data_IF_378494842321
#
_entry.id   IF_378494842321
#
_cell.length_a   1.000
_cell.length_b   1.000
_cell.length_c   1.000
_cell.angle_alpha   90.00
_cell.angle_beta   90.00
_cell.angle_gamma   90.00
#
_symmetry.space_group_name_H-M   'P 1'
#
loop_
_entity.id
_entity.type
_entity.pdbx_description
1 polymer ?
#
# COMPACT_ATOMS: atom_id res chain seq x y z
N UNK A 1 -14.94 -5.06 28.34
CA UNK A 1 -13.40 -5.04 27.60
C UNK A 1 -13.45 -3.49 28.15
N UNK A 2 -12.63 -2.97 29.35
CA UNK A 2 -12.77 -1.84 29.53
C UNK A 2 -12.10 -0.66 28.62
N UNK A 3 -12.42 0.35 28.68
CA UNK A 3 -12.13 1.38 27.34
C UNK A 3 -10.23 1.69 27.15
N UNK A 4 -10.05 1.74 28.73
CA UNK A 4 -8.41 1.88 28.74
C UNK A 4 -7.63 0.25 27.94
N UNK A 5 -8.15 -0.72 28.14
CA UNK A 5 -7.29 -2.03 27.88
C UNK A 5 -7.59 -2.06 25.80
N UNK A 6 -8.93 -1.78 25.57
CA UNK A 6 -8.98 -1.66 23.93
C UNK A 6 -8.45 -0.48 23.53
N UNK A 7 -7.99 0.45 23.79
CA UNK A 7 -6.83 1.75 23.26
C UNK A 7 -5.70 1.03 23.65
N UNK A 8 -4.80 0.37 24.55
CA UNK A 8 -3.89 -0.19 24.84
C UNK A 8 -3.44 -1.46 23.95
N UNK A 9 -4.27 -2.12 23.23
CA UNK A 9 -4.63 -3.34 22.71
C UNK A 9 -4.13 -2.75 20.91
N UNK A 10 -5.16 -2.13 20.75
CA UNK A 10 -5.21 -0.92 19.24
C UNK A 10 -3.69 -0.13 19.46
N UNK A 11 -3.17 0.25 20.39
CA UNK A 11 -1.74 0.71 20.29
C UNK A 11 -0.89 -0.11 20.05
N UNK A 12 -1.05 -1.44 20.50
CA UNK A 12 0.18 -2.76 20.33
C UNK A 12 -0.04 -3.16 18.91
N UNK A 13 -0.94 -3.01 18.37
CA UNK A 13 -1.38 -3.31 17.19
C UNK A 13 -1.27 -3.02 16.30
N UNK A 14 -1.29 -1.48 16.15
CA UNK A 14 -0.56 -0.26 15.35
C UNK A 14 1.15 -0.51 15.46
N UNK A 15 1.73 -0.71 16.44
CA UNK A 15 2.67 -0.82 16.49
C UNK A 15 3.49 -1.69 15.60
N UNK A 16 2.99 -2.85 15.81
CA UNK A 16 3.17 -4.61 15.04
C UNK A 16 2.79 -4.43 13.68
N UNK A 17 2.01 -3.85 13.31
CA UNK A 17 1.35 -3.22 11.50
C UNK A 17 2.44 -2.93 11.05
N UNK A 18 3.74 -3.37 10.96
CA UNK A 18 4.75 -3.14 9.63
C UNK A 18 4.19 -3.95 9.03
N UNK A 19 3.84 -3.69 7.36
CA UNK A 19 3.51 -4.98 6.59
C UNK A 19 4.80 -4.83 5.59
N UNK A 20 5.89 -3.50 5.41
CA UNK A 20 7.03 -4.36 4.70
C UNK A 20 7.84 -5.06 5.02
N UNK A 21 7.77 -6.78 4.55
CA UNK A 21 8.99 -7.66 4.05
C UNK A 21 10.48 -7.63 3.60
N UNK A 22 10.27 -6.22 2.61
CA UNK A 22 11.56 -6.39 1.79
C UNK A 22 12.56 -5.66 2.56
N UNK A 23 12.99 -5.50 3.86
CA UNK A 23 13.84 -4.58 4.53
C UNK A 23 14.88 -5.92 5.15
N UNK A 24 14.35 -7.23 5.20
CA UNK A 24 14.71 -8.43 5.37
C UNK A 24 15.22 -9.44 3.99
N UNK A 25 14.83 -9.36 2.75
CA UNK A 25 14.29 -10.19 1.90
C UNK A 25 15.97 -10.25 1.19
N UNK A 26 16.10 -11.80 0.89
CA UNK A 26 17.60 -12.53 0.99
C UNK A 26 18.03 -12.01 -0.38
N UNK A 27 17.22 -11.86 -1.81
CA UNK A 27 17.15 -11.47 -2.82
C UNK A 27 17.58 -9.97 -3.10
N UNK A 28 17.08 -8.94 -2.07
CA UNK A 28 17.01 -7.85 -2.67
C UNK A 28 18.97 -7.47 -1.97
N UNK A 29 19.56 -7.01 -2.89
CA UNK A 29 20.88 -6.23 -2.37
C UNK A 29 20.99 -5.09 -1.13
N UNK A 30 21.86 -4.88 -0.19
CA UNK A 30 21.68 -4.46 1.17
C UNK A 30 21.72 -2.98 0.90
N UNK A 31 22.22 -2.57 -0.22
CA UNK A 31 22.02 -0.71 -0.70
C UNK A 31 20.41 -0.77 -1.15
N UNK A 32 19.69 -1.45 -1.87
CA UNK A 32 18.40 -1.33 -2.09
C UNK A 32 17.79 -1.82 -1.05
N UNK A 33 18.21 -2.44 -0.11
CA UNK A 33 17.43 -2.54 0.88
C UNK A 33 17.44 -1.64 2.09
N UNK A 34 18.33 -1.20 2.17
CA UNK A 34 18.70 0.26 2.76
C UNK A 34 17.67 2.08 2.38
N UNK A 35 17.38 1.65 1.03
CA UNK A 35 16.95 2.83 0.33
C UNK A 35 15.47 2.70 0.90
N UNK A 36 14.94 1.28 0.86
CA UNK A 36 13.75 0.70 0.70
C UNK A 36 13.24 1.16 2.38
N UNK A 37 14.45 0.72 3.42
CA UNK A 37 13.89 1.09 4.98
C UNK A 37 13.72 2.19 5.02
N UNK A 38 14.72 3.36 4.70
CA UNK A 38 14.01 4.60 4.93
C UNK A 38 12.91 5.37 4.27
N UNK A 39 12.83 4.94 2.92
CA UNK A 39 11.62 5.51 2.46
C UNK A 39 10.68 5.24 3.80
N UNK A 40 10.30 3.67 4.02
CA UNK A 40 9.11 2.92 4.61
C UNK A 40 9.03 3.51 5.79
N UNK A 41 10.55 4.04 6.46
CA UNK A 41 10.49 4.17 8.04
C UNK A 41 9.98 5.98 8.20
N UNK A 42 10.16 6.36 6.43
CA UNK A 42 9.76 8.26 6.63
C UNK A 42 8.03 7.90 5.87
N UNK A 43 7.78 6.44 5.70
CA UNK A 43 6.58 6.21 5.37
C UNK A 43 5.87 7.31 3.98
N UNK A 44 7.19 6.98 3.06
CA UNK A 44 7.08 7.82 1.61
C UNK A 44 7.23 7.11 0.26
N UNK A 45 7.01 7.40 -0.54
CA UNK A 45 7.62 7.08 -2.01
C UNK A 45 8.59 7.13 -1.83
N UNK A 46 9.20 5.89 -2.76
CA UNK A 46 10.97 5.85 -3.25
C UNK A 46 11.36 7.69 -3.99
N UNK A 47 12.04 8.49 -3.83
CA UNK A 47 12.29 9.11 -4.63
C UNK A 47 13.11 8.89 -5.97
N UNK A 48 12.90 9.70 -7.26
CA UNK A 48 13.98 9.56 -8.53
C UNK A 48 15.20 8.48 -8.46
N UNK A 49 15.98 9.20 -7.58
CA UNK A 49 17.78 8.85 -7.75
C UNK A 49 17.48 6.73 -7.01
N UNK A 50 17.07 7.00 -5.96
CA UNK A 50 16.22 5.58 -5.12
C UNK A 50 15.74 4.81 -6.06
N UNK A 51 14.82 4.69 -7.10
CA UNK A 51 14.21 4.18 -7.94
C UNK A 51 15.43 3.64 -9.39
N UNK A 52 16.15 5.00 -9.76
CA UNK A 52 16.88 4.69 -10.66
C UNK A 52 18.39 3.53 -9.81
N UNK A 53 18.45 3.89 -8.54
CA UNK A 53 18.98 2.79 -8.09
C UNK A 53 18.78 1.42 -7.82
N UNK A 54 17.63 1.50 -7.28
CA UNK A 54 16.99 -0.08 -6.66
C UNK A 54 16.74 -0.60 -8.60
N UNK A 55 16.13 -0.08 -9.52
CA UNK A 55 15.69 -0.85 -10.51
C UNK A 55 16.80 -0.89 -10.96
N UNK A 56 18.42 -0.22 -11.56
CA UNK A 56 19.90 -0.56 -12.03
C UNK A 56 20.18 -1.88 -11.31
N UNK A 57 19.44 -2.27 -10.53
CA UNK A 57 20.24 -3.98 -9.26
C UNK A 57 19.19 -4.80 -9.93
N UNK A 58 17.90 -4.63 -9.93
CA UNK A 58 16.69 -5.35 -9.87
C UNK A 58 16.71 -5.92 -11.52
N UNK A 59 16.89 -5.10 -12.69
CA UNK A 59 16.62 -5.02 -13.84
C UNK A 59 15.61 -4.44 -14.14
N UNK A 60 14.66 -3.93 -13.87
CA UNK A 60 13.07 -3.25 -13.73
C UNK A 60 13.15 -2.17 -14.36
N UNK A 61 11.77 -1.82 -15.08
CA UNK A 61 12.03 -0.44 -15.61
C UNK A 61 11.75 0.73 -14.79
N UNK A 62 12.49 1.78 -14.04
CA UNK A 62 12.44 2.77 -13.78
C UNK A 62 11.39 3.75 -14.26
N UNK A 63 11.01 3.90 -15.25
CA UNK A 63 10.34 5.06 -15.79
C UNK A 63 9.24 4.30 -15.75
N UNK A 64 8.47 3.21 -15.91
CA UNK A 64 7.21 2.56 -15.89
C UNK A 64 7.09 2.89 -13.74
N UNK A 65 8.11 2.49 -13.16
CA UNK A 65 7.76 2.48 -11.41
C UNK A 65 7.54 4.19 -11.17
N UNK A 66 8.22 5.39 -11.64
CA UNK A 66 8.30 6.69 -11.45
C UNK A 66 6.99 7.22 -12.08
N UNK A 67 6.19 6.16 -13.05
CA UNK A 67 5.55 7.16 -13.82
C UNK A 67 4.04 6.64 -11.93
N UNK A 68 3.97 5.48 -12.20
CA UNK A 68 3.23 4.64 -11.22
C UNK A 68 3.19 5.65 -10.14
N UNK A 69 3.96 5.93 -9.52
CA UNK A 69 4.31 6.94 -8.14
C UNK A 69 3.66 8.30 -8.58
N UNK A 70 3.64 8.72 -9.67
CA UNK A 70 3.32 9.90 -9.99
C UNK A 70 1.67 9.81 -10.65
N UNK A 71 0.99 8.35 -10.29
CA UNK A 71 -0.31 8.45 -10.67
C UNK A 71 -0.87 7.97 -9.25
N UNK A 72 -0.32 7.64 -8.06
CA UNK A 72 -0.32 7.15 -6.85
C UNK A 72 -1.69 7.74 -6.38
N UNK A 73 -2.02 9.13 -6.63
CA UNK A 73 -2.83 10.28 -5.72
C UNK A 73 -4.38 9.65 -6.27
N UNK A 74 -3.89 9.82 -8.01
CA UNK A 74 -5.21 9.60 -9.04
C UNK A 74 -5.96 7.83 -8.83
N UNK A 75 -5.06 7.20 -8.55
CA UNK A 75 -5.10 5.96 -8.14
C UNK A 75 -5.97 5.74 -7.10
N UNK A 76 -5.59 6.30 -6.57
CA UNK A 76 -6.18 6.51 -4.65
C UNK A 76 -7.79 7.21 -4.73
N UNK A 77 -7.76 8.27 -5.78
CA UNK A 77 -8.75 8.91 -6.23
C UNK A 77 -9.71 8.05 -6.80
N UNK A 78 -9.56 7.44 -7.53
CA UNK A 78 -10.59 6.67 -8.74
C UNK A 78 -11.14 4.84 -7.29
N UNK A 79 -10.25 4.62 -6.46
CA UNK A 79 -10.60 3.47 -5.53
C UNK A 79 -11.65 4.15 -4.89
N UNK A 80 -11.43 5.42 -4.51
CA UNK A 80 -12.35 6.02 -3.72
C UNK A 80 -13.73 6.18 -4.37
N UNK A 81 -14.12 6.91 -5.63
CA UNK A 81 -14.98 6.99 -6.63
C UNK A 81 -15.78 5.38 -6.78
N UNK A 82 -15.06 4.19 -6.69
CA UNK A 82 -15.37 3.39 -6.90
C UNK A 82 -15.99 2.39 -6.06
N UNK A 83 -15.62 3.15 -4.97
CA UNK A 83 -15.87 2.56 -3.67
C UNK A 83 -17.45 3.15 -3.53
N UNK A 84 -17.06 4.66 -2.73
CA UNK A 84 -18.42 5.23 -3.42
C UNK A 84 -19.79 5.22 -4.04
N UNK A 85 -19.55 4.86 -5.46
CA UNK A 85 -20.28 4.60 -6.11
C UNK A 85 -21.00 2.85 -5.85
N UNK A 86 -20.22 1.87 -5.35
CA UNK A 86 -20.61 0.43 -5.39
C UNK A 86 -21.46 0.18 -4.02
N UNK A 87 -20.57 0.76 -3.41
CA UNK A 87 -20.52 0.64 -1.63
C UNK A 87 -21.36 1.49 -0.92
N UNK A 88 -21.83 2.53 -1.66
CA UNK A 88 -22.62 3.76 -1.37
C UNK A 88 -23.15 3.96 0.06
N UNK A 89 -23.16 2.72 0.54
CA UNK A 89 -24.23 2.38 2.03
C UNK A 89 -23.14 2.40 3.19
N UNK A 90 -21.88 2.26 2.81
CA UNK A 90 -20.89 2.29 3.73
C UNK A 90 -20.38 3.45 4.19
N UNK A 91 -21.02 4.78 3.58
CA UNK A 91 -20.23 6.24 3.81
C UNK A 91 -21.82 7.18 4.00
N UNK A 92 -22.75 6.49 4.32
CA UNK A 92 -24.03 6.82 5.30
C UNK A 92 -24.28 6.48 6.53
N UNK A 93 -25.09 7.68 7.59
CA UNK A 93 -24.61 7.57 8.97
C UNK A 93 -25.08 6.36 9.29
N UNK A 94 -23.93 5.29 9.83
CA UNK A 94 -24.33 4.26 10.68
C UNK A 94 -23.93 3.22 9.64
N UNK A 95 -23.21 3.62 8.58
CA UNK A 95 -22.53 2.99 8.03
C UNK A 95 -20.99 2.63 8.28
N UNK A 96 -19.75 1.72 7.74
CA UNK A 96 -18.74 1.24 8.69
C UNK A 96 -17.62 2.27 8.32
N UNK A 97 -18.03 3.04 6.67
CA UNK A 97 -16.87 4.31 6.87
C UNK A 97 -17.07 5.97 7.38
N UNK A 98 -18.10 5.65 8.08
CA UNK A 98 -18.74 7.15 8.52
C UNK A 98 -18.55 6.80 9.82
N UNK A 99 -18.29 8.38 10.49
CA UNK A 99 -17.80 9.55 9.96
C UNK A 99 -16.42 9.34 8.85
N UNK A 100 -16.10 10.71 8.14
CA UNK A 100 -15.44 10.76 7.19
C UNK A 100 -13.88 10.65 7.70
N UNK A 101 -13.56 11.04 8.83
CA UNK A 101 -12.50 10.43 9.14
C UNK A 101 -11.75 9.02 8.99
N UNK A 102 -13.21 7.87 9.43
CA UNK A 102 -12.96 6.58 8.79
C UNK A 102 -12.32 6.36 7.68
N UNK A 103 -12.95 7.01 6.80
CA UNK A 103 -13.12 6.99 5.26
C UNK A 103 -11.48 6.98 4.78
N UNK A 104 -11.26 8.38 5.39
CA UNK A 104 -10.02 8.90 5.22
C UNK A 104 -9.11 7.85 5.63
N UNK A 105 -9.32 7.76 7.03
CA UNK A 105 -8.00 6.26 7.34
C UNK A 105 -7.90 4.92 6.19
N UNK A 106 -9.11 4.79 5.68
CA UNK A 106 -9.39 3.76 4.29
C UNK A 106 -8.27 4.31 3.50
N UNK A 107 -8.54 5.44 2.90
CA UNK A 107 -7.51 6.29 1.88
C UNK A 107 -6.21 5.93 2.27
N UNK A 108 -5.38 6.69 3.42
CA UNK A 108 -4.65 6.46 4.10
C UNK A 108 -3.58 4.77 4.03
N UNK A 109 -4.66 3.57 4.03
CA UNK A 109 -3.95 2.74 4.09
C UNK A 109 -4.54 2.18 2.11
N UNK A 110 -5.07 2.78 1.83
CA UNK A 110 -4.82 2.70 0.31
C UNK A 110 -3.38 2.99 -0.97
N UNK A 111 -3.28 3.95 0.04
CA UNK A 111 -1.94 4.87 0.02
C UNK A 111 -1.16 3.95 0.21
N UNK A 112 -0.80 3.75 1.42
CA UNK A 112 0.57 2.65 1.83
C UNK A 112 0.43 1.57 1.73
N UNK A 113 -0.18 1.09 0.84
CA UNK A 113 -0.39 -0.50 -0.12
C UNK A 113 0.12 -0.28 -0.67
N UNK A 114 -0.13 0.60 -1.97
CA UNK A 114 0.45 1.57 -3.37
C UNK A 114 2.25 1.89 -2.80
N UNK A 115 2.41 2.54 -1.50
CA UNK A 115 3.64 3.00 -1.60
C UNK A 115 4.56 1.36 -1.72
N UNK A 116 4.02 0.28 -1.10
CA UNK A 116 4.50 -1.42 -0.76
C UNK A 116 4.94 -1.71 -2.08
N UNK A 117 3.68 -1.66 -2.79
CA UNK A 117 3.83 -2.16 -4.33
C UNK A 117 4.68 -1.54 -5.23
N UNK A 118 4.85 -0.27 -5.26
CA UNK A 118 5.76 0.64 -6.02
C UNK A 118 7.74 0.07 -5.51
N UNK A 119 8.01 -0.25 -4.27
CA UNK A 119 8.94 -0.58 -3.52
C UNK A 119 9.25 -2.08 -3.69
N UNK A 120 8.01 -2.91 -4.10
CA UNK A 120 8.36 -4.47 -4.85
C UNK A 120 8.38 -4.36 -5.72
N UNK A 121 7.34 -3.50 -6.92
CA UNK A 121 8.23 -3.18 -7.93
C UNK A 121 9.06 -3.33 -8.60
N UNK A 122 10.11 -2.26 -7.90
CA UNK A 122 11.39 -1.66 -8.10
C UNK A 122 12.16 -2.47 -7.80
N UNK A 123 12.55 -3.41 -7.10
CA UNK A 123 13.19 -4.51 -6.49
C UNK A 123 12.42 -6.04 -7.02
N UNK A 124 12.00 -6.30 -8.14
CA UNK A 124 11.13 -7.00 -8.28
C UNK A 124 11.04 -8.18 -7.18
N UNK A 125 10.92 -7.94 -6.18
CA UNK A 125 10.30 -8.71 -5.37
C UNK A 125 8.71 -9.02 -5.08
N UNK A 126 8.19 -9.95 -5.52
CA UNK A 126 6.74 -9.76 -5.41
C UNK A 126 6.23 -10.49 -4.16
N UNK A 127 6.91 -11.26 -3.03
CA UNK A 127 6.80 -11.45 -1.81
C UNK A 127 6.99 -10.03 -0.83
N UNK A 128 6.67 -9.42 -1.06
CA UNK A 128 6.98 -7.96 -0.54
C UNK A 128 6.31 -7.84 1.58
N UNK A 129 5.23 -7.96 1.69
CA UNK A 129 4.88 -8.34 2.89
C UNK A 129 5.44 -9.17 4.05
N UNK A 130 5.51 -8.42 5.05
CA UNK A 130 6.00 -9.46 6.88
C UNK A 130 4.64 -9.81 7.07
N UNK A 131 4.69 -11.35 7.48
CA UNK A 131 3.49 -12.06 7.79
C UNK A 131 2.73 -11.62 9.18
N UNK A 132 3.74 -11.18 9.67
CA UNK A 132 3.56 -10.73 11.05
C UNK A 132 2.39 -9.36 11.40
N UNK A 133 2.93 -8.51 10.74
CA UNK A 133 2.64 -7.15 9.71
C UNK A 133 1.28 -7.22 9.78
N UNK A 134 1.02 -8.14 8.61
CA UNK A 134 -0.30 -8.44 7.84
C UNK A 134 -1.24 -9.09 9.22
N UNK A 135 -0.84 -10.34 9.67
CA UNK A 135 -1.68 -10.37 10.89
C UNK A 135 -2.14 -9.52 12.19
N UNK A 136 -1.43 -8.80 11.82
CA UNK A 136 -1.60 -7.57 13.08
C UNK A 136 -2.74 -6.46 12.36
N UNK A 137 -2.44 -6.08 11.21
CA UNK A 137 -3.05 -5.31 10.79
C UNK A 137 -4.86 -6.19 10.54
N UNK A 138 -4.90 -7.52 10.22
CA UNK A 138 -6.20 -8.25 9.89
C UNK A 138 -7.11 -8.21 11.41
N UNK A 139 -5.90 -8.47 12.25
CA UNK A 139 -6.49 -7.99 14.10
C UNK A 139 -6.91 -6.63 14.30
N UNK A 140 -6.00 -5.78 13.63
CA UNK A 140 -6.68 -4.11 13.80
C UNK A 140 -7.91 -4.05 13.10
N UNK A 141 -8.09 -3.83 11.77
CA UNK A 141 -9.26 -4.08 11.06
C UNK A 141 -10.49 -4.64 11.87
N UNK A 142 -10.35 -5.77 12.61
CA UNK A 142 -11.60 -6.52 13.00
C UNK A 142 -11.80 -5.82 14.23
N UNK A 143 -11.20 -5.28 15.06
CA UNK A 143 -11.21 -4.33 16.02
C UNK A 143 -12.02 -3.17 15.84
N UNK A 144 -11.34 -2.47 14.74
CA UNK A 144 -11.81 -1.37 14.44
C UNK A 144 -13.01 -1.21 13.48
N UNK A 145 -13.54 -2.61 12.99
CA UNK A 145 -14.62 -2.57 12.53
C UNK A 145 -14.42 -1.98 11.26
N UNK A 146 -13.61 -2.27 10.30
CA UNK A 146 -13.11 -2.14 9.03
C UNK A 146 -13.81 -3.00 7.90
N UNK A 147 -14.75 -2.49 7.18
CA UNK A 147 -15.45 -3.37 6.21
C UNK A 147 -14.58 -4.15 5.43
N UNK A 148 -14.76 -4.99 5.37
CA UNK A 148 -13.34 -6.74 4.87
C UNK A 148 -13.92 -5.79 3.19
N UNK A 149 -15.31 -6.31 3.08
CA UNK A 149 -15.56 -6.25 1.64
C UNK A 149 -15.31 -5.14 0.85
N UNK A 150 -15.77 -3.45 1.62
CA UNK A 150 -14.54 -2.24 1.16
C UNK A 150 -13.39 -2.44 0.81
N UNK A 151 -12.52 -2.67 1.63
CA UNK A 151 -11.09 -2.84 1.67
C UNK A 151 -10.72 -3.74 0.76
N UNK A 152 -11.32 -5.21 0.11
CA UNK A 152 -10.74 -5.98 -0.77
C UNK A 152 -11.83 -5.24 -2.34
N UNK A 153 -12.60 -4.73 -2.51
CA UNK A 153 -12.56 -3.85 -3.57
C UNK A 153 -11.92 -2.90 -3.73
N UNK A 154 -11.74 -2.14 -2.74
CA UNK A 154 -10.29 -0.79 -2.92
C UNK A 154 -9.34 -1.73 -3.41
N UNK A 155 -8.77 -2.48 -2.76
CA UNK A 155 -7.19 -2.99 -3.53
C UNK A 155 -7.51 -4.15 -4.60
N UNK A 156 -8.40 -4.30 -4.64
CA UNK A 156 -8.50 -5.11 -6.33
C UNK A 156 -8.58 -3.96 -7.16
N UNK A 157 -9.27 -2.55 -7.17
CA UNK A 157 -9.24 -1.53 -8.23
C UNK A 157 -7.54 -1.13 -8.39
N UNK A 158 -7.21 -1.18 -6.92
CA UNK A 158 -5.57 -0.47 -6.95
C UNK A 158 -4.74 -1.65 -7.94
N UNK A 159 -5.09 -2.90 -7.77
CA UNK A 159 -4.52 -3.84 -8.30
C UNK A 159 -5.00 -3.86 -10.16
N UNK A 160 -5.81 -3.91 -10.33
CA UNK A 160 -6.36 -3.37 -11.66
C UNK A 160 -5.48 -2.26 -12.53
N UNK A 161 -5.50 -0.98 -11.71
CA UNK A 161 -5.28 -0.16 -11.90
C UNK A 161 -3.13 0.38 -12.28
N UNK A 162 -2.98 -0.15 -11.52
CA UNK A 162 -1.52 -0.82 -11.93
C UNK A 162 -1.00 -1.91 -12.68
N UNK A 163 -2.16 -3.19 -12.87
CA UNK A 163 -2.14 -3.59 -13.68
C UNK A 163 -1.65 -3.01 -15.31
N UNK A 164 -3.11 -2.43 -15.75
CA UNK A 164 -3.05 -1.58 -16.75
C UNK A 164 -2.35 -0.85 -16.98
N UNK A 165 -1.65 -0.49 -16.03
CA UNK A 165 -0.33 0.35 -16.85
C UNK A 165 1.10 -0.44 -16.90
N UNK A 166 1.26 -1.58 -16.55
CA UNK A 166 2.60 -2.26 -16.74
C UNK A 166 2.59 -3.18 -18.06
N UNK A 167 1.11 -3.31 -18.53
CA UNK A 167 0.55 -3.42 -20.29
C UNK A 167 0.44 -2.81 -21.14
N UNK A 168 0.13 -0.95 -20.78
CA UNK A 168 0.13 -0.34 -21.39
C UNK A 168 1.36 0.62 -21.94
N UNK A 169 2.43 0.13 -21.21
CA UNK A 169 3.59 1.15 -21.04
C UNK A 169 4.68 0.68 -22.30
N UNK A 170 5.09 1.49 -23.11
CA UNK A 170 5.83 0.88 -24.58
C UNK A 170 6.93 -0.03 -24.02
N UNK A 171 6.90 -1.17 -24.56
CA UNK A 171 8.10 -1.87 -24.18
C UNK A 171 9.69 -1.58 -24.55
N UNK A 172 10.57 -1.58 -23.79
CA UNK A 172 11.95 -0.71 -24.41
C UNK A 172 12.69 -1.91 -25.25
N UNK A 173 11.83 -2.74 -25.60
CA UNK A 173 12.33 -3.25 -27.22
C UNK A 173 12.11 -2.85 -28.08
N UNK A 174 11.71 -1.87 -28.57
CA UNK A 174 10.94 -1.18 -29.67
C UNK A 174 11.54 0.06 -30.10
N UNK A 175 12.92 0.39 -29.63
CA UNK A 175 13.68 1.38 -30.01
C UNK A 175 14.88 0.64 -30.48
#
# INVERSE_FOLDING_TARGET
MNSTESRAAIKALIAKAQICGLHHHPEINEQSRDLIRTADQEKRMLHKREIESICTQSGTNHEAIAFMISEAANYVDRCKQTLQTRQAHLFEEGGALHPTERSEACWRDCWNFLRLASYAMASDTPECTDASGIQAVRQLYALMNVPAAGMTLALQTLSQLVTCLLYTSPSPRDS
#
